data_IF_206084957901
#
_entry.id   IF_206084957901
#
_cell.length_a   1.000
_cell.length_b   1.000
_cell.length_c   1.000
_cell.angle_alpha   90.00
_cell.angle_beta   90.00
_cell.angle_gamma   90.00
#
_symmetry.space_group_name_H-M   'P 1'
#
loop_
_entity.id
_entity.type
_entity.pdbx_description
1 polymer ?
#
# COMPACT_ATOMS: atom_id res chain seq x y z
N UNK A 1 49.42 -61.59 -6.85
CA UNK A 1 48.98 -61.91 -5.58
C UNK A 1 49.40 -60.37 -4.50
N UNK A 2 48.51 -59.46 -4.55
CA UNK A 2 48.32 -58.17 -3.97
C UNK A 2 47.33 -58.11 -3.20
N UNK A 3 47.77 -57.96 -2.02
CA UNK A 3 46.99 -57.83 -0.77
C UNK A 3 46.29 -55.91 -0.70
N UNK A 4 44.81 -56.01 -0.95
CA UNK A 4 44.49 -54.48 -0.46
C UNK A 4 43.79 -54.51 1.27
N UNK A 5 44.69 -53.76 1.75
CA UNK A 5 44.41 -53.03 3.14
C UNK A 5 42.99 -52.03 3.12
N UNK A 6 41.89 -52.12 3.27
CA UNK A 6 40.41 -51.55 3.65
C UNK A 6 41.03 -50.52 4.73
N UNK A 7 41.17 -49.42 5.01
CA UNK A 7 41.57 -48.27 5.78
C UNK A 7 39.72 -48.00 5.72
N UNK A 8 39.27 -48.85 6.85
CA UNK A 8 37.87 -48.03 7.29
C UNK A 8 37.96 -46.46 7.96
N UNK A 9 38.04 -45.48 7.42
CA UNK A 9 37.61 -44.09 7.81
C UNK A 9 36.74 -43.64 8.56
N UNK A 10 36.57 -43.90 9.86
CA UNK A 10 35.16 -43.92 10.43
C UNK A 10 35.08 -42.26 10.66
N UNK A 11 33.74 -41.36 9.99
CA UNK A 11 33.80 -40.21 9.72
C UNK A 11 33.05 -39.97 11.20
N UNK A 12 33.63 -39.47 12.07
CA UNK A 12 33.11 -38.84 13.25
C UNK A 12 32.14 -37.62 12.93
N UNK A 13 30.46 -38.24 13.06
CA UNK A 13 29.41 -36.89 12.85
C UNK A 13 29.47 -36.32 14.06
N UNK A 14 29.79 -34.98 14.62
CA UNK A 14 29.82 -34.01 16.12
C UNK A 14 27.97 -34.18 16.55
N UNK A 15 28.16 -34.38 17.69
CA UNK A 15 26.31 -34.57 17.98
C UNK A 15 26.05 -33.27 17.84
N UNK A 16 24.97 -33.52 17.18
CA UNK A 16 23.56 -31.95 16.58
C UNK A 16 23.58 -31.94 18.63
N UNK A 17 23.69 -30.56 18.93
CA UNK A 17 23.53 -29.83 19.72
C UNK A 17 22.13 -29.47 19.84
N UNK A 18 21.15 -30.17 20.09
CA UNK A 18 19.20 -30.51 19.93
C UNK A 18 18.98 -28.42 21.26
N UNK A 19 19.62 -27.36 20.70
CA UNK A 19 18.73 -26.35 21.09
C UNK A 19 17.22 -26.24 21.30
N UNK A 20 16.85 -26.96 21.99
CA UNK A 20 15.38 -26.27 22.45
C UNK A 20 14.70 -25.17 22.53
N UNK A 21 15.46 -24.08 21.17
CA UNK A 21 14.56 -23.19 21.24
C UNK A 21 13.66 -22.73 20.98
N UNK A 22 12.50 -23.47 22.43
CA UNK A 22 10.76 -23.75 21.56
C UNK A 22 10.04 -22.34 22.61
N UNK A 23 10.76 -21.24 21.56
CA UNK A 23 9.70 -19.99 21.85
C UNK A 23 8.58 -20.41 20.68
N UNK A 24 7.91 -21.05 20.52
CA UNK A 24 6.37 -20.93 19.83
C UNK A 24 5.79 -19.70 19.95
N UNK A 25 5.69 -19.21 18.86
CA UNK A 25 5.30 -17.77 18.41
C UNK A 25 3.67 -17.30 19.56
N UNK A 26 3.06 -17.07 20.13
CA UNK A 26 2.34 -17.20 20.41
C UNK A 26 0.78 -17.28 19.80
N UNK A 27 -0.08 -17.62 20.00
CA UNK A 27 -1.44 -18.24 19.34
C UNK A 27 -1.76 -16.74 17.77
N UNK A 28 -1.41 -15.76 19.20
CA UNK A 28 -2.14 -13.84 18.25
C UNK A 28 -1.49 -13.62 17.61
N UNK A 29 0.03 -13.82 17.58
CA UNK A 29 1.25 -13.81 16.38
C UNK A 29 1.08 -14.60 15.00
N UNK A 30 0.43 -15.65 15.04
CA UNK A 30 0.27 -16.54 14.07
C UNK A 30 -1.10 -16.47 13.44
N UNK A 31 -2.27 -15.23 14.18
CA UNK A 31 -3.22 -14.89 14.06
C UNK A 31 -3.50 -13.85 12.90
N UNK A 32 -2.85 -12.76 13.18
CA UNK A 32 -2.09 -11.97 12.57
C UNK A 32 -1.40 -11.47 12.05
N UNK A 33 -0.47 -12.73 11.34
CA UNK A 33 0.35 -12.92 10.22
C UNK A 33 -0.82 -13.67 8.91
N UNK A 34 -2.39 -14.19 9.44
CA UNK A 34 -3.06 -14.64 8.40
C UNK A 34 -3.31 -13.83 7.39
N UNK A 35 -3.80 -14.27 6.45
CA UNK A 35 -4.86 -12.87 5.13
C UNK A 35 -6.00 -12.84 5.65
N UNK A 36 -6.87 -13.80 6.36
CA UNK A 36 -8.29 -13.61 6.81
C UNK A 36 -8.08 -12.98 7.79
N UNK A 37 -6.64 -12.48 8.98
CA UNK A 37 -7.26 -12.10 10.48
C UNK A 37 -6.89 -10.19 9.81
N UNK A 38 -6.51 -9.36 8.76
CA UNK A 38 -6.81 -8.11 8.06
C UNK A 38 -8.09 -7.82 7.98
N UNK A 39 -9.05 -8.65 7.08
CA UNK A 39 -10.43 -8.80 6.91
C UNK A 39 -11.15 -8.59 7.65
N UNK A 40 -10.95 -9.31 8.93
CA UNK A 40 -11.98 -9.96 9.82
C UNK A 40 -11.54 -8.48 10.77
N UNK A 41 -10.21 -7.56 10.99
CA UNK A 41 -10.06 -6.71 12.19
C UNK A 41 -10.40 -5.21 11.44
N UNK A 42 -10.55 -5.54 9.98
CA UNK A 42 -11.21 -4.27 9.38
C UNK A 42 -13.11 -4.53 9.43
N UNK A 43 -13.53 -5.69 9.60
CA UNK A 43 -14.98 -5.41 9.24
C UNK A 43 -14.94 -5.01 11.25
N UNK A 44 -14.08 -5.96 11.88
CA UNK A 44 -14.76 -5.03 13.56
C UNK A 44 -14.83 -3.92 13.79
N UNK A 45 -13.61 -3.33 12.77
CA UNK A 45 -13.49 -2.07 13.24
C UNK A 45 -14.29 -1.08 12.58
N UNK A 46 -14.68 -1.72 11.10
CA UNK A 46 -15.60 -0.81 10.60
C UNK A 46 -17.34 -0.50 11.37
N UNK A 47 -17.42 -2.00 11.85
CA UNK A 47 -18.78 -1.97 12.80
C UNK A 47 -18.56 -1.61 14.00
N UNK A 48 -17.19 -1.42 14.76
CA UNK A 48 -17.14 -0.19 15.80
C UNK A 48 -17.43 1.46 15.81
N UNK A 49 -16.95 1.36 14.41
CA UNK A 49 -17.06 2.85 13.63
C UNK A 49 -18.62 3.32 13.72
N UNK A 50 -19.20 2.90 13.13
CA UNK A 50 -20.17 2.52 12.93
C UNK A 50 -21.59 2.62 14.20
N UNK A 51 -20.87 1.64 14.95
CA UNK A 51 -21.85 1.96 16.54
C UNK A 51 -21.27 3.24 17.09
N UNK A 52 -20.12 3.79 17.18
CA UNK A 52 -19.91 4.92 17.78
C UNK A 52 -20.51 6.36 17.10
N UNK A 53 -19.94 6.01 15.45
CA UNK A 53 -20.79 7.30 14.93
C UNK A 53 -22.28 7.49 14.94
N UNK A 54 -23.44 5.67 15.52
CA UNK A 54 -24.70 6.71 15.73
C UNK A 54 -24.92 6.05 17.49
N UNK A 55 -24.62 6.40 18.28
CA UNK A 55 -24.58 6.75 19.26
C UNK A 55 -24.50 7.87 19.63
N UNK A 56 -24.56 7.82 21.34
CA UNK A 56 -24.28 9.72 21.75
C UNK A 56 -22.51 9.26 22.31
N UNK A 57 -21.81 8.41 21.88
CA UNK A 57 -20.85 8.69 22.25
C UNK A 57 -20.12 9.33 20.32
N UNK A 58 -20.92 9.60 19.53
CA UNK A 58 -20.19 10.75 18.63
C UNK A 58 -19.95 12.23 18.81
N UNK A 59 -20.07 12.97 19.82
CA UNK A 59 -19.49 14.10 20.52
C UNK A 59 -17.78 13.77 20.66
N UNK A 60 -17.76 12.64 21.13
CA UNK A 60 -16.42 12.38 21.70
C UNK A 60 -15.59 11.89 20.39
N UNK A 61 -16.05 11.11 19.77
CA UNK A 61 -15.59 10.81 18.32
C UNK A 61 -15.51 11.89 18.14
N UNK A 62 -16.25 13.05 17.21
CA UNK A 62 -15.49 14.14 16.60
C UNK A 62 -14.90 15.17 17.35
N UNK A 63 -14.87 15.15 18.41
CA UNK A 63 -13.57 16.16 19.77
C UNK A 63 -12.36 14.93 19.85
N UNK A 64 -12.00 14.04 19.49
CA UNK A 64 -11.08 13.64 19.43
C UNK A 64 -10.33 13.76 17.45
N UNK A 65 -11.22 13.51 16.73
CA UNK A 65 -10.73 13.97 15.70
C UNK A 65 -10.34 15.10 14.85
N UNK A 66 -10.71 16.12 15.84
CA UNK A 66 -10.21 18.02 15.85
C UNK A 66 -9.19 17.99 17.00
N UNK A 67 -8.98 17.05 17.61
CA UNK A 67 -7.74 17.07 18.53
C UNK A 67 -6.80 17.66 17.86
N UNK A 68 -5.81 19.17 18.28
CA UNK A 68 -4.44 19.37 17.13
C UNK A 68 -3.13 18.66 17.90
N UNK A 69 -2.75 18.01 17.05
CA UNK A 69 -1.31 17.35 17.84
C UNK A 69 -0.13 17.71 16.95
N UNK A 70 0.86 18.54 17.17
CA UNK A 70 1.79 18.88 16.67
C UNK A 70 1.28 19.81 15.30
N UNK A 71 0.19 20.84 15.39
CA UNK A 71 -0.15 21.81 14.36
C UNK A 71 -1.23 20.66 13.21
N UNK A 72 -1.06 19.78 13.42
CA UNK A 72 -2.65 19.31 12.63
C UNK A 72 -3.50 18.60 13.46
N UNK A 73 -5.01 18.33 12.89
CA UNK A 73 -5.77 18.03 13.96
C UNK A 73 -5.59 16.20 13.44
N UNK A 74 -6.22 15.69 14.10
CA UNK A 74 -6.06 13.93 14.46
C UNK A 74 -6.66 13.11 13.08
N UNK A 75 -7.54 14.06 12.27
CA UNK A 75 -8.36 13.80 11.24
C UNK A 75 -7.19 13.96 9.83
N UNK A 76 -6.54 14.79 9.96
CA UNK A 76 -5.36 15.14 9.14
C UNK A 76 -4.30 14.35 9.35
N UNK A 77 -3.87 13.99 10.09
CA UNK A 77 -2.74 12.95 10.40
C UNK A 77 -3.29 11.56 10.04
N UNK A 78 -4.63 11.51 10.05
CA UNK A 78 -5.09 10.16 9.62
C UNK A 78 -5.39 10.29 7.65
N UNK A 79 -5.97 11.41 7.25
CA UNK A 79 -6.42 11.58 5.79
C UNK A 79 -5.11 11.85 5.04
N UNK A 80 -4.22 12.41 5.47
CA UNK A 80 -3.15 12.90 5.00
C UNK A 80 -1.50 12.09 5.20
N UNK A 81 -1.21 12.24 6.50
CA UNK A 81 0.18 11.15 7.10
C UNK A 81 -0.40 9.76 6.32
N UNK A 82 -1.33 9.19 7.45
CA UNK A 82 -1.40 7.56 7.28
C UNK A 82 -1.34 7.44 6.03
N UNK A 83 -2.18 7.95 4.96
CA UNK A 83 -2.93 7.46 3.76
C UNK A 83 -1.79 7.73 2.39
N UNK A 84 -0.36 8.44 2.92
CA UNK A 84 0.45 9.01 2.00
C UNK A 84 1.42 7.67 2.68
N UNK A 85 1.29 7.14 3.93
CA UNK A 85 2.47 5.84 4.21
C UNK A 85 1.53 4.68 3.34
N UNK A 86 0.16 4.84 3.18
CA UNK A 86 -0.42 3.53 2.50
C UNK A 86 -0.53 3.60 1.04
N UNK A 87 -0.45 4.87 0.55
CA UNK A 87 -0.32 4.84 -1.04
C UNK A 87 1.58 4.75 -1.12
N UNK A 88 2.11 4.94 -0.06
CA UNK A 88 4.07 4.46 -0.45
C UNK A 88 3.96 3.18 -0.55
N UNK A 89 3.35 2.16 -0.02
CA UNK A 89 3.17 0.86 -0.05
C UNK A 89 2.28 0.41 -1.31
N UNK A 90 0.68 0.95 -1.46
CA UNK A 90 0.52 0.66 -2.99
C UNK A 90 0.97 1.18 -3.92
N UNK A 91 1.98 2.64 -3.81
CA UNK A 91 2.71 2.26 -5.15
C UNK A 91 3.60 1.91 -5.13
N UNK A 92 4.35 0.84 -4.26
CA UNK A 92 5.84 0.06 -4.29
C UNK A 92 5.15 -1.02 -5.20
N UNK A 93 4.14 -1.47 -4.50
CA UNK A 93 3.26 -2.77 -4.87
C UNK A 93 2.90 -2.25 -6.77
N UNK A 94 2.38 -1.04 -6.89
CA UNK A 94 1.98 -1.19 -8.34
C UNK A 94 3.38 -1.26 -9.23
N UNK A 95 4.78 -0.84 -8.72
CA UNK A 95 5.95 -0.88 -9.15
C UNK A 95 6.64 -1.99 -9.44
N UNK A 96 6.07 -2.77 -8.90
CA UNK A 96 6.71 -4.13 -8.47
C UNK A 96 6.03 -5.12 -9.14
N UNK A 97 4.44 -4.94 -9.78
CA UNK A 97 3.60 -5.81 -10.04
C UNK A 97 4.01 -5.28 -12.09
N UNK A 98 4.39 -4.12 -12.36
CA UNK A 98 4.54 -3.66 -13.44
C UNK A 98 5.72 -3.95 -14.09
N UNK A 99 7.00 -3.77 -13.25
CA UNK A 99 8.38 -4.44 -13.72
C UNK A 99 8.53 -5.82 -13.68
N UNK A 100 7.92 -6.26 -12.60
CA UNK A 100 8.05 -8.11 -12.89
C UNK A 100 7.56 -9.10 -12.44
N UNK A 101 6.40 -8.25 -12.00
CA UNK A 101 4.92 -8.91 -11.65
C UNK A 101 4.16 -9.49 -12.76
N UNK A 102 2.88 -9.50 -12.46
CA UNK A 102 1.84 -9.98 -13.09
C UNK A 102 1.26 -8.62 -14.25
N UNK A 103 1.37 -7.67 -13.90
CA UNK A 103 1.04 -6.58 -14.99
C UNK A 103 2.36 -6.47 -15.91
N UNK A 104 3.38 -7.14 -15.93
CA UNK A 104 4.65 -6.81 -16.84
C UNK A 104 4.41 -6.94 -17.68
N UNK A 105 3.60 -7.55 -18.42
CA UNK A 105 3.02 -7.69 -20.37
C UNK A 105 1.87 -7.03 -20.83
N UNK A 106 1.40 -5.95 -21.61
CA UNK A 106 0.61 -5.02 -22.18
C UNK A 106 -0.63 -5.99 -21.99
N UNK A 107 -0.50 -7.53 -22.78
CA UNK A 107 -1.58 -8.58 -22.75
C UNK A 107 -2.10 -8.60 -20.89
N UNK A 108 -1.61 -9.05 -20.26
CA UNK A 108 -2.17 -9.36 -19.24
C UNK A 108 -2.32 -8.31 -18.13
N UNK A 109 -2.38 -6.85 -18.82
CA UNK A 109 -2.70 -5.70 -18.24
C UNK A 109 -4.38 -4.87 -19.00
N UNK A 110 -4.87 -6.10 -19.95
CA UNK A 110 -5.87 -5.15 -20.40
C UNK A 110 -7.13 -5.80 -19.73
N UNK A 111 -7.41 -6.98 -19.73
CA UNK A 111 -8.15 -7.40 -18.81
C UNK A 111 -8.68 -6.95 -17.59
N UNK A 112 -7.60 -6.78 -16.57
CA UNK A 112 -7.58 -6.38 -14.95
C UNK A 112 -7.85 -4.63 -15.38
N UNK A 113 -7.58 -3.89 -16.61
CA UNK A 113 -7.33 -2.88 -16.50
C UNK A 113 -9.16 -2.28 -16.60
N UNK A 114 -9.63 -2.78 -18.11
CA UNK A 114 -11.05 -2.74 -18.53
C UNK A 114 -12.11 -3.16 -17.53
N UNK A 115 -11.72 -4.29 -16.54
CA UNK A 115 -12.35 -4.54 -15.83
C UNK A 115 -12.39 -3.22 -14.20
N UNK A 116 -11.43 -3.07 -13.72
CA UNK A 116 -11.19 -2.05 -12.79
C UNK A 116 -11.55 -0.46 -13.47
N UNK A 117 -11.64 -0.12 -14.79
CA UNK A 117 -12.24 1.02 -15.53
C UNK A 117 -13.84 1.12 -15.29
N UNK A 118 -14.23 -0.43 -15.57
CA UNK A 118 -16.14 -0.43 -15.46
C UNK A 118 -16.06 -0.80 -14.00
N UNK A 119 -15.60 -0.87 -13.08
CA UNK A 119 -15.57 -1.15 -11.97
C UNK A 119 -15.55 0.01 -10.81
N UNK A 120 -15.09 1.46 -11.50
CA UNK A 120 -14.70 2.75 -11.32
C UNK A 120 -16.03 4.00 -12.24
N UNK A 121 -15.93 3.44 -13.35
CA UNK A 121 -17.47 4.03 -14.04
C UNK A 121 -18.65 3.80 -13.55
N UNK A 122 -19.00 2.63 -13.90
CA UNK A 122 -20.46 2.23 -13.22
C UNK A 122 -20.81 2.56 -12.01
N UNK A 123 -20.21 2.73 -10.71
CA UNK A 123 -21.05 3.39 -9.73
C UNK A 123 -20.74 4.63 -9.57
N UNK A 124 -19.67 5.46 -10.35
CA UNK A 124 -19.64 7.01 -10.45
C UNK A 124 -21.13 7.35 -11.45
N UNK A 125 -21.50 6.83 -12.46
CA UNK A 125 -22.24 6.72 -13.46
C UNK A 125 -23.93 6.77 -12.70
N UNK A 126 -24.23 5.88 -11.80
CA UNK A 126 -25.09 5.34 -10.77
C UNK A 126 -25.12 6.81 -9.66
N UNK A 127 -24.35 6.81 -9.23
CA UNK A 127 -23.99 8.01 -8.09
C UNK A 127 -24.60 9.36 -8.73
N UNK A 128 -23.85 9.77 -9.97
CA UNK A 128 -24.14 10.78 -10.58
C UNK A 128 -25.90 11.12 -11.20
N UNK A 129 -26.11 10.04 -11.94
CA UNK A 129 -27.80 9.89 -12.02
C UNK A 129 -28.37 9.51 -11.02
N UNK A 130 -28.41 9.07 -9.63
CA UNK A 130 -29.28 9.64 -8.83
C UNK A 130 -28.85 10.85 -7.97
N UNK A 131 -28.18 11.62 -7.69
CA UNK A 131 -27.66 12.81 -6.87
C UNK A 131 -27.54 13.87 -8.36
N UNK A 132 -28.48 13.52 -9.10
CA UNK A 132 -28.37 14.54 -10.74
C UNK A 132 -29.46 16.33 -10.15
N UNK A 133 -29.44 17.03 -10.32
CA UNK A 133 -29.82 18.26 -9.71
C UNK A 133 -30.19 18.54 -8.41
N UNK A 134 -29.12 17.67 -7.85
CA UNK A 134 -28.83 18.46 -6.14
C UNK A 134 -27.75 18.79 -5.98
N UNK A 135 -27.71 20.37 -5.89
CA UNK A 135 -26.37 20.87 -5.53
C UNK A 135 -25.69 20.31 -4.66
N UNK A 136 -24.33 20.43 -4.45
CA UNK A 136 -23.20 20.13 -3.77
C UNK A 136 -22.99 18.34 -3.18
N UNK A 137 -23.64 18.02 -3.61
CA UNK A 137 -24.07 16.23 -3.43
C UNK A 137 -22.81 15.69 -4.99
N UNK A 138 -23.24 15.97 -5.83
CA UNK A 138 -22.70 15.57 -6.93
C UNK A 138 -20.95 15.39 -6.74
N UNK A 139 -20.38 16.53 -6.30
CA UNK A 139 -18.97 16.48 -6.07
C UNK A 139 -17.97 15.26 -5.34
N UNK A 140 -19.13 14.54 -4.47
CA UNK A 140 -18.74 12.67 -4.32
C UNK A 140 -18.97 11.69 -4.84
N UNK A 141 -18.93 12.06 -6.62
CA UNK A 141 -19.11 11.03 -7.48
C UNK A 141 -17.96 9.74 -7.53
N UNK A 142 -16.77 9.92 -7.18
CA UNK A 142 -15.80 9.78 -6.42
C UNK A 142 -15.60 8.66 -5.59
N UNK A 143 -16.50 8.77 -4.42
CA UNK A 143 -16.55 8.08 -3.29
C UNK A 143 -16.95 6.22 -3.24
N UNK A 144 -18.60 6.17 -4.39
CA UNK A 144 -18.09 4.32 -4.55
C UNK A 144 -16.97 4.22 -5.47
N UNK A 145 -16.40 4.45 -6.22
CA UNK A 145 -14.93 4.25 -7.04
C UNK A 145 -14.02 3.20 -6.52
N UNK A 146 -14.16 4.11 -4.89
CA UNK A 146 -12.76 3.58 -4.00
C UNK A 146 -12.91 2.02 -3.79
N UNK A 147 -11.97 1.15 -3.87
CA UNK A 147 -12.03 -0.61 -3.88
C UNK A 147 -11.08 -0.66 -2.33
N UNK A 148 -11.34 -1.57 -1.44
CA UNK A 148 -10.29 -2.05 -0.39
C UNK A 148 -10.03 -3.18 -0.73
N UNK A 149 -9.03 -3.23 -0.84
CA UNK A 149 -8.01 -4.83 -1.48
C UNK A 149 -8.24 -5.55 -0.11
N UNK A 150 -7.60 -5.07 0.55
CA UNK A 150 -7.76 -6.07 2.05
C UNK A 150 -9.07 -6.68 2.36
N UNK A 151 -10.39 -5.74 2.37
CA UNK A 151 -11.43 -6.28 2.80
C UNK A 151 -11.51 -7.79 1.61
N UNK A 152 -11.48 -7.19 0.25
CA UNK A 152 -11.86 -8.01 -0.43
C UNK A 152 -11.18 -9.37 -0.64
N UNK A 153 -10.22 -9.62 -0.35
CA UNK A 153 -9.16 -10.46 -0.49
C UNK A 153 -9.36 -11.05 0.63
N UNK A 154 -9.80 -10.31 2.25
CA UNK A 154 -10.04 -10.97 3.52
C UNK A 154 -11.39 -11.97 3.07
N UNK A 155 -12.52 -11.09 2.36
CA UNK A 155 -13.64 -12.06 2.37
C UNK A 155 -12.97 -13.61 1.43
N UNK A 156 -12.58 -13.32 0.33
CA UNK A 156 -11.69 -14.09 -0.61
C UNK A 156 -10.97 -15.59 0.13
N UNK A 157 -10.33 -14.74 0.94
CA UNK A 157 -9.52 -16.14 1.46
C UNK A 157 -10.87 -16.96 2.71
N UNK A 158 -11.72 -16.21 3.71
CA UNK A 158 -12.56 -17.02 3.95
C UNK A 158 -12.94 -18.22 3.01
N UNK A 159 -13.54 -18.27 1.39
CA UNK A 159 -14.09 -19.31 1.22
C UNK A 159 -12.61 -20.36 1.05
N UNK A 160 -11.53 -20.02 1.19
CA UNK A 160 -10.14 -20.69 1.13
C UNK A 160 -9.76 -21.82 -0.09
N UNK A 161 -9.46 -22.48 -0.01
CA UNK A 161 -9.49 -24.13 -1.17
C UNK A 161 -10.42 -23.82 -1.84
N UNK A 162 -11.75 -23.45 -1.88
CA UNK A 162 -12.75 -23.58 -2.86
C UNK A 162 -12.31 -22.11 -4.12
N UNK A 163 -11.39 -21.32 -3.88
CA UNK A 163 -11.21 -20.10 -4.83
C UNK A 163 -10.15 -20.76 -5.70
N UNK A 164 -9.90 -20.90 -6.90
CA UNK A 164 -8.96 -20.85 -7.56
C UNK A 164 -7.98 -19.65 -7.50
N UNK A 165 -6.81 -19.80 -7.11
CA UNK A 165 -5.57 -19.18 -7.02
C UNK A 165 -5.60 -17.95 -8.51
N UNK A 166 -5.65 -18.63 -9.56
CA UNK A 166 -5.48 -17.44 -10.51
C UNK A 166 -7.18 -16.13 -10.64
N UNK A 167 -8.02 -16.59 -9.85
CA UNK A 167 -8.95 -15.69 -9.03
C UNK A 167 -8.73 -14.37 -8.32
N UNK A 168 -8.04 -14.97 -7.28
CA UNK A 168 -6.86 -14.04 -6.54
C UNK A 168 -6.33 -12.84 -7.06
N UNK A 169 -5.22 -13.65 -7.87
CA UNK A 169 -4.43 -13.14 -9.09
C UNK A 169 -4.77 -12.03 -9.45
N UNK A 170 -6.13 -12.14 -10.50
CA UNK A 170 -6.87 -11.48 -11.09
C UNK A 170 -7.57 -10.10 -10.59
N UNK A 171 -8.20 -10.61 -9.09
CA UNK A 171 -8.92 -9.72 -8.05
C UNK A 171 -7.54 -8.71 -7.64
N UNK A 172 -6.34 -9.35 -7.52
CA UNK A 172 -5.78 -8.33 -7.00
C UNK A 172 -5.07 -7.06 -7.94
N UNK A 173 -4.79 -7.83 -9.39
CA UNK A 173 -4.20 -7.10 -10.09
C UNK A 173 -5.76 -5.77 -10.78
N UNK A 174 -7.28 -6.28 -10.60
CA UNK A 174 -8.05 -5.26 -10.71
C UNK A 174 -7.65 -4.08 -9.82
N UNK A 175 -7.85 -4.77 -8.43
CA UNK A 175 -7.46 -3.60 -7.30
C UNK A 175 -6.05 -2.54 -7.46
N UNK A 176 -5.00 -2.99 -7.62
CA UNK A 176 -3.78 -2.41 -8.08
C UNK A 176 -3.96 -1.10 -9.01
N UNK A 177 -4.96 -2.07 -10.25
CA UNK A 177 -5.37 -0.95 -11.17
C UNK A 177 -6.28 0.18 -10.67
N UNK A 178 -7.51 -0.11 -10.20
CA UNK A 178 -7.94 0.60 -9.23
C UNK A 178 -7.71 1.75 -8.66
N UNK A 179 -6.95 1.10 -7.56
CA UNK A 179 -6.32 2.23 -6.70
C UNK A 179 -5.53 3.14 -7.30
N UNK A 180 -4.54 2.94 -8.65
CA UNK A 180 -4.26 4.03 -9.50
C UNK A 180 -4.78 4.69 -10.42
N UNK A 181 -5.94 4.22 -10.57
CA UNK A 181 -7.61 5.13 -10.99
C UNK A 181 -8.03 5.86 -10.17
N UNK A 182 -7.77 5.82 -8.75
CA UNK A 182 -8.48 6.61 -7.53
C UNK A 182 -7.45 7.49 -7.29
N UNK A 183 -6.18 6.90 -7.83
CA UNK A 183 -5.18 8.33 -7.10
C UNK A 183 -5.10 9.41 -8.37
N UNK A 184 -5.09 8.61 -9.36
CA UNK A 184 -5.55 9.49 -10.48
C UNK A 184 -6.68 10.34 -10.43
N UNK A 185 -7.85 9.83 -10.31
CA UNK A 185 -9.12 10.72 -10.09
C UNK A 185 -8.97 11.85 -8.94
N UNK A 186 -8.06 11.75 -7.66
CA UNK A 186 -7.68 12.68 -6.59
C UNK A 186 -7.06 13.47 -7.26
N UNK A 187 -6.38 13.51 -7.77
CA UNK A 187 -4.97 14.64 -8.19
C UNK A 187 -5.85 15.28 -9.55
N UNK A 188 -6.65 14.87 -10.19
CA UNK A 188 -7.31 15.72 -11.61
C UNK A 188 -8.38 16.95 -10.68
N UNK A 189 -9.26 16.01 -9.88
CA UNK A 189 -10.83 16.16 -9.79
C UNK A 189 -10.99 16.83 -8.40
N UNK A 190 -9.61 16.32 -7.54
CA UNK A 190 -10.14 17.06 -5.89
C UNK A 190 -9.24 18.31 -5.54
N UNK A 191 -7.89 18.50 -6.60
CA UNK A 191 -7.03 19.72 -5.94
C UNK A 191 -7.56 20.97 -6.51
N UNK A 192 -7.61 21.79 -5.05
CA UNK A 192 -7.94 23.16 -4.85
C UNK A 192 -7.02 23.98 -4.73
N UNK A 193 -7.35 25.08 -4.94
CA UNK A 193 -6.33 26.18 -4.51
C UNK A 193 -4.93 26.16 -4.23
N UNK A 194 -4.43 25.97 -5.76
CA UNK A 194 -3.10 25.85 -5.72
C UNK A 194 -2.28 27.07 -5.16
N UNK A 195 -0.83 26.48 -4.38
CA UNK A 195 -0.16 27.77 -4.13
C UNK A 195 1.46 26.86 -4.78
N UNK A 196 1.42 28.19 -5.55
CA UNK A 196 2.87 27.77 -6.83
C UNK A 196 4.22 27.78 -6.14
N UNK A 197 4.27 28.74 -5.00
CA UNK A 197 5.43 28.33 -4.63
C UNK A 197 5.83 26.96 -3.69
N UNK A 198 4.54 26.54 -3.00
CA UNK A 198 5.09 25.05 -2.74
C UNK A 198 4.84 24.03 -3.42
N UNK A 199 4.33 24.17 -4.66
CA UNK A 199 4.38 23.40 -6.13
C UNK A 199 5.68 23.32 -6.23
N UNK A 200 6.28 24.55 -6.32
CA UNK A 200 7.46 24.53 -7.09
C UNK A 200 9.09 23.80 -6.28
N UNK A 201 8.43 24.24 -4.51
CA UNK A 201 9.37 23.20 -3.99
C UNK A 201 9.15 21.72 -3.90
N UNK A 202 8.11 21.32 -4.07
CA UNK A 202 7.61 19.89 -4.60
C UNK A 202 8.35 19.45 -5.38
N UNK A 203 8.42 20.44 -6.31
CA UNK A 203 8.89 19.68 -8.10
C UNK A 203 10.61 19.51 -7.37
N UNK A 204 11.00 20.64 -6.90
CA UNK A 204 12.42 20.87 -6.58
C UNK A 204 12.80 19.10 -5.55
N UNK A 205 11.92 18.26 -4.92
CA UNK A 205 11.88 17.37 -4.07
C UNK A 205 11.90 16.08 -5.21
N UNK A 206 10.51 16.34 -6.29
CA UNK A 206 11.05 15.22 -7.41
C UNK A 206 12.25 14.97 -7.84
N UNK A 207 12.53 16.36 -8.33
CA UNK A 207 14.39 16.58 -9.01
C UNK A 207 15.07 15.81 -8.45
N UNK A 208 15.12 16.07 -6.71
CA UNK A 208 16.25 15.27 -5.79
C UNK A 208 16.08 13.95 -5.89
N UNK A 209 14.36 13.81 -5.72
CA UNK A 209 14.31 12.23 -5.45
C UNK A 209 14.96 11.29 -7.02
N UNK A 210 14.61 12.08 -8.18
CA UNK A 210 15.07 11.59 -9.24
C UNK A 210 16.41 11.42 -9.30
N UNK A 211 16.86 12.24 -8.66
CA UNK A 211 18.48 12.63 -9.48
C UNK A 211 19.41 11.70 -8.26
N UNK A 212 18.77 11.28 -6.77
CA UNK A 212 18.81 9.99 -5.79
C UNK A 212 18.53 8.52 -6.53
N UNK A 213 17.55 8.44 -7.58
CA UNK A 213 17.48 7.53 -8.01
C UNK A 213 18.62 6.92 -9.25
N UNK A 214 18.63 8.21 -9.76
CA UNK A 214 19.95 8.25 -11.26
C UNK A 214 21.30 8.08 -10.52
N UNK A 215 21.49 8.56 -9.29
CA UNK A 215 22.96 7.94 -9.11
C UNK A 215 22.81 6.79 -8.41
N UNK A 216 22.19 6.07 -8.39
CA UNK A 216 21.91 4.41 -7.71
C UNK A 216 22.21 4.27 -6.14
N UNK A 217 21.57 5.62 -5.60
CA UNK A 217 21.38 5.47 -4.38
C UNK A 217 20.58 4.32 -3.60
N UNK A 218 21.01 3.36 -3.06
CA UNK A 218 20.07 1.96 -2.66
C UNK A 218 19.69 2.07 -0.99
N UNK A 219 20.61 3.31 -0.19
CA UNK A 219 19.89 3.65 1.03
C UNK A 219 18.74 4.78 1.44
N UNK A 220 17.59 3.83 1.59
CA UNK A 220 16.25 4.01 1.92
C UNK A 220 16.05 5.58 2.73
N UNK A 221 16.89 5.59 3.33
CA UNK A 221 16.90 7.04 4.42
C UNK A 221 17.00 8.06 3.74
N UNK A 222 17.36 8.60 2.67
CA UNK A 222 17.59 9.61 2.01
C UNK A 222 16.25 10.00 1.22
N UNK A 223 15.51 8.85 0.62
CA UNK A 223 14.44 8.89 -0.15
C UNK A 223 13.61 9.39 1.26
N UNK A 224 13.48 8.55 1.92
CA UNK A 224 12.12 8.88 3.22
C UNK A 224 12.00 10.05 4.04
N UNK A 225 13.57 10.79 4.32
CA UNK A 225 13.82 12.51 4.48
C UNK A 225 13.03 12.98 3.01
N UNK A 226 13.44 13.31 2.25
CA UNK A 226 13.27 14.27 1.04
C UNK A 226 11.97 13.73 0.95
N UNK A 227 11.20 12.56 1.00
CA UNK A 227 9.71 12.34 1.03
C UNK A 227 9.03 13.17 2.04
N UNK A 228 9.19 12.99 3.26
CA UNK A 228 8.55 13.63 4.28
C UNK A 228 8.48 15.07 3.92
N UNK A 229 10.10 15.37 3.65
CA UNK A 229 9.68 16.90 3.17
C UNK A 229 8.80 17.28 1.84
N UNK A 230 8.76 16.76 0.63
CA UNK A 230 8.11 16.18 -0.10
C UNK A 230 6.11 16.66 -0.02
N UNK A 231 6.03 15.53 1.07
CA UNK A 231 4.87 15.39 1.69
C UNK A 231 4.29 16.66 2.52
N UNK A 232 5.29 17.55 3.43
CA UNK A 232 4.74 18.84 3.77
C UNK A 232 3.96 19.63 2.25
N UNK A 233 5.20 19.93 1.55
CA UNK A 233 4.99 20.67 0.21
C UNK A 233 3.99 20.43 -0.64
N UNK A 234 3.79 18.87 -0.60
CA UNK A 234 2.72 18.91 -0.96
C UNK A 234 1.37 19.51 -0.53
N UNK A 235 1.36 19.02 0.78
CA UNK A 235 0.22 19.67 1.82
C UNK A 235 -0.41 20.78 1.67
N UNK A 236 0.88 21.34 1.79
CA UNK A 236 0.82 22.96 1.88
C UNK A 236 0.73 23.58 0.51
N UNK A 237 0.35 22.94 -0.47
CA UNK A 237 0.28 23.54 -2.01
C UNK A 237 -1.08 23.30 -2.53
N UNK A 238 -1.82 23.06 -1.87
CA UNK A 238 -3.19 22.18 -1.73
C UNK A 238 -3.67 20.80 -3.05
N UNK A 239 -2.54 20.18 -3.61
CA UNK A 239 -2.44 19.40 -3.84
C UNK A 239 -2.65 18.19 -2.74
N UNK A 240 -3.30 17.16 -2.70
CA UNK A 240 -3.52 15.43 -1.87
C UNK A 240 -2.46 15.79 -1.74
N UNK A 241 -1.66 15.74 -0.17
CA UNK A 241 -0.74 15.23 0.13
C UNK A 241 -0.36 13.76 0.42
N UNK A 242 -1.52 12.88 -0.13
CA UNK A 242 -1.19 11.06 -0.27
C UNK A 242 -0.37 11.36 -1.32
N UNK A 243 -0.60 11.87 -2.46
CA UNK A 243 -0.10 11.89 -3.44
C UNK A 243 1.62 12.05 -3.81
N UNK A 244 2.29 12.36 -2.43
CA UNK A 244 3.53 12.39 -1.99
C UNK A 244 4.34 10.83 -1.90
N UNK A 245 3.37 9.92 -1.09
CA UNK A 245 4.02 8.61 -1.15
C UNK A 245 3.60 7.80 -2.41
N UNK A 246 3.03 8.04 -3.05
CA UNK A 246 3.15 7.39 -4.86
C UNK A 246 4.33 7.88 -5.57
N UNK A 247 4.52 9.07 -5.00
CA UNK A 247 5.69 9.98 -6.10
C UNK A 247 6.98 9.20 -5.45
N UNK A 248 7.13 9.12 -4.33
CA UNK A 248 8.55 8.38 -3.22
C UNK A 248 8.06 6.97 -4.24
N UNK A 249 7.41 6.52 -3.65
CA UNK A 249 7.59 4.76 -4.29
C UNK A 249 8.45 4.43 -5.64
N UNK A 250 7.19 5.73 -6.89
CA UNK A 250 8.21 5.66 -8.08
C UNK A 250 10.13 5.73 -8.49
N UNK A 251 10.39 6.49 -7.19
CA UNK A 251 11.58 7.31 -7.35
C UNK A 251 12.44 6.27 -6.67
N UNK A 252 12.02 5.09 -5.31
CA UNK A 252 12.93 4.20 -4.71
C UNK A 252 13.28 3.21 -5.93
N UNK A 253 14.55 2.98 -5.81
CA UNK A 253 15.28 1.53 -7.16
C UNK A 253 14.35 0.10 -6.28
N UNK A 254 14.00 -0.02 -7.55
CA UNK A 254 13.64 -1.71 -8.15
C UNK A 254 14.58 -2.48 -8.14
N UNK A 255 15.63 -2.40 -8.70
CA UNK A 255 17.02 -3.06 -8.88
C UNK A 255 18.38 -2.99 -8.05
N UNK A 256 19.03 -3.65 -7.98
CA UNK A 256 20.21 -3.20 -7.02
C UNK A 256 21.64 -3.61 -8.21
N UNK A 257 21.73 -2.57 -9.20
CA UNK A 257 22.75 -2.97 -9.80
C UNK A 257 24.84 -3.35 -8.62
N UNK A 258 24.75 -4.61 -9.25
CA UNK A 258 25.77 -5.42 -9.10
C UNK A 258 25.74 -6.01 -7.58
N UNK A 259 25.03 -5.82 -6.55
CA UNK A 259 25.20 -6.24 -5.67
C UNK A 259 24.19 -7.61 -5.40
N UNK A 260 24.98 -8.35 -4.18
CA UNK A 260 24.23 -9.74 -3.86
C UNK A 260 22.66 -9.24 -2.81
N UNK A 261 22.04 -8.55 -3.15
CA UNK A 261 21.13 -7.99 -2.04
C UNK A 261 19.52 -8.07 -2.50
N UNK A 262 18.67 -8.11 -1.18
CA UNK A 262 17.42 -7.47 -1.74
C UNK A 262 17.26 -6.20 -2.36
N UNK A 263 16.48 -5.79 -3.34
CA UNK A 263 15.82 -4.20 -3.87
C UNK A 263 15.63 -3.65 -2.43
N UNK A 264 15.92 -2.08 -2.76
CA UNK A 264 15.43 -1.10 -1.70
C UNK A 264 13.72 -1.07 -1.49
N UNK A 265 13.24 -1.21 -2.70
CA UNK A 265 12.03 -1.57 -2.94
C UNK A 265 11.39 -2.58 -1.87
N UNK A 266 11.72 -3.96 -2.30
CA UNK A 266 11.85 -5.09 -1.46
C UNK A 266 11.40 -4.99 0.04
N UNK A 267 12.69 -4.56 0.48
CA UNK A 267 13.16 -4.02 1.52
C UNK A 267 12.21 -2.81 2.41
N UNK A 268 12.01 -1.79 1.61
CA UNK A 268 11.11 -0.89 1.94
C UNK A 268 9.45 -1.90 2.17
N UNK A 269 8.64 -2.30 1.30
CA UNK A 269 7.77 -3.09 1.28
C UNK A 269 7.39 -3.86 2.24
N UNK A 270 8.49 -4.73 2.29
CA UNK A 270 8.72 -5.48 3.63
C UNK A 270 8.66 -5.25 5.07
N UNK A 271 9.26 -3.81 5.58
CA UNK A 271 9.47 -3.23 6.60
C UNK A 271 7.75 -2.76 6.56
N UNK A 272 6.91 -2.33 5.55
CA UNK A 272 5.68 -1.65 5.83
C UNK A 272 4.58 -2.61 6.19
N UNK A 273 4.69 -3.75 5.33
CA UNK A 273 3.59 -4.98 5.13
C UNK A 273 4.80 -6.39 5.76
N UNK A 274 4.70 -6.34 7.28
CA UNK A 274 4.96 -7.31 7.37
C UNK A 274 4.90 -9.06 7.78
#
# INVERSE_FOLDING_TARGET
>A
MWCFSQAKTRIQVPPRSIGCDSRKPAMLSRFFKSEPASGILLVVATVLALLVANSSLFSLYEDTLYLHIAGLSVEHWINDGLMAIFFLLVGLEIKREMIGGELSTWGSRVLPGVAAAGGMALPALIFLAITHGRDGITDGWAIPTATDIAFALGILSLLGSRVPGSLKILLTSIAILDDLGAITIIAFFYTSNLDLPYLGLAAICVVVLFALNRTGVTRLLPYLLVGVVLWLCVYRSGIHATLAGVVVAMMIPARTPGEAGEPPLRRLEHAIDP
#
